data_IF_247913967141
#
_entry.id   IF_247913967141
#
_cell.length_a   1.000
_cell.length_b   1.000
_cell.length_c   1.000
_cell.angle_alpha   90.00
_cell.angle_beta   90.00
_cell.angle_gamma   90.00
#
_symmetry.space_group_name_H-M   'P 1'
#
loop_
_entity.id
_entity.type
_entity.pdbx_description
1 polymer ?
#
# COMPACT_ATOMS: atom_id res chain seq x y z
N UNK A 1 6.58 9.16 -25.10
CA UNK A 1 6.48 7.57 -25.27
C UNK A 1 6.22 7.50 -23.59
N UNK A 2 4.95 7.13 -23.03
CA UNK A 2 4.39 7.27 -21.04
C UNK A 2 5.25 6.39 -20.86
N UNK A 3 5.70 7.49 -19.62
CA UNK A 3 6.87 6.39 -18.68
C UNK A 3 5.82 4.91 -18.09
N UNK A 4 7.15 4.08 -17.65
CA UNK A 4 6.48 2.36 -17.33
C UNK A 4 5.79 2.81 -15.97
N UNK A 5 6.13 3.87 -15.06
CA UNK A 5 5.09 3.56 -13.93
C UNK A 5 4.01 4.26 -13.94
N UNK A 6 3.88 5.07 -14.86
CA UNK A 6 2.04 5.58 -15.31
C UNK A 6 1.72 4.73 -15.73
N UNK A 7 2.39 3.34 -16.91
CA UNK A 7 1.42 2.43 -17.24
C UNK A 7 1.47 1.19 -16.08
N UNK A 8 2.55 1.08 -14.88
CA UNK A 8 2.09 0.77 -13.84
C UNK A 8 0.80 0.95 -13.04
N UNK A 9 0.47 1.87 -12.56
CA UNK A 9 -0.39 2.85 -11.74
C UNK A 9 -1.59 2.79 -12.90
N UNK A 10 -1.81 3.07 -13.56
CA UNK A 10 -3.00 2.69 -14.56
C UNK A 10 -3.71 1.81 -14.38
N UNK A 11 -2.85 0.08 -14.58
CA UNK A 11 -2.95 -0.98 -14.38
C UNK A 11 -3.23 -1.53 -12.63
N UNK A 12 -2.85 -0.79 -11.94
CA UNK A 12 -3.27 -0.87 -10.46
C UNK A 12 -4.40 -0.30 -10.11
N UNK A 13 -4.67 0.88 -10.51
CA UNK A 13 -6.12 1.60 -10.57
C UNK A 13 -7.26 0.54 -10.91
N UNK A 14 -7.11 0.27 -12.11
CA UNK A 14 -7.86 -0.49 -13.03
C UNK A 14 -8.40 -1.85 -12.56
N UNK A 15 -7.24 -2.28 -11.91
CA UNK A 15 -7.50 -3.37 -11.12
C UNK A 15 -7.95 -3.46 -9.62
N UNK A 16 -7.92 -2.61 -9.28
CA UNK A 16 -8.82 -1.37 -7.49
C UNK A 16 -10.43 -1.57 -8.22
N UNK A 17 -10.28 -0.68 -9.25
CA UNK A 17 -11.81 -0.62 -9.66
C UNK A 17 -12.47 -2.10 -10.20
N UNK A 18 -11.78 -2.42 -10.94
CA UNK A 18 -12.26 -4.15 -10.67
C UNK A 18 -12.79 -4.63 -9.44
N UNK A 19 -12.11 -5.03 -8.70
CA UNK A 19 -11.98 -5.37 -7.39
C UNK A 19 -13.13 -5.06 -6.43
N UNK A 20 -13.17 -3.37 -6.31
CA UNK A 20 -14.30 -2.84 -5.91
C UNK A 20 -15.63 -3.02 -6.31
N UNK A 21 -16.05 -3.54 -7.46
CA UNK A 21 -17.10 -3.43 -8.66
C UNK A 21 -17.36 -4.90 -7.86
N UNK A 22 -16.55 -5.81 -8.31
CA UNK A 22 -17.25 -7.31 -7.74
C UNK A 22 -17.44 -7.20 -6.31
N UNK A 23 -16.60 -6.63 -5.10
CA UNK A 23 -17.11 -6.82 -3.90
C UNK A 23 -18.61 -6.16 -3.71
N UNK A 24 -18.50 -4.48 -4.17
CA UNK A 24 -20.55 -4.48 -3.93
C UNK A 24 -20.90 -5.20 -4.73
N UNK A 25 -21.35 -5.42 -5.74
CA UNK A 25 -21.72 -7.03 -6.41
C UNK A 25 -22.01 -8.03 -5.41
N UNK A 26 -21.02 -8.82 -5.27
CA UNK A 26 -21.19 -9.98 -4.12
C UNK A 26 -22.01 -9.08 -2.55
N UNK A 27 -21.75 -7.84 -2.27
CA UNK A 27 -22.69 -7.74 -1.10
C UNK A 27 -23.69 -7.50 -1.27
N UNK A 28 -24.40 -6.75 -2.62
CA UNK A 28 -25.51 -6.86 -2.98
C UNK A 28 -26.46 -7.75 -3.34
N UNK A 29 -25.71 -9.20 -3.53
CA UNK A 29 -26.72 -10.26 -3.60
C UNK A 29 -26.49 -10.96 -2.61
N UNK A 30 -25.24 -10.89 -1.09
CA UNK A 30 -25.89 -11.13 -0.02
C UNK A 30 -26.53 -10.07 0.90
N UNK A 31 -26.94 -8.75 0.58
CA UNK A 31 -28.22 -8.28 0.89
C UNK A 31 -29.40 -8.26 0.80
N UNK A 32 -29.73 -9.41 -0.50
CA UNK A 32 -30.86 -9.44 -1.01
C UNK A 32 -31.51 -8.70 -2.17
N UNK A 33 -31.06 -7.46 -1.20
CA UNK A 33 -31.69 -5.97 -2.00
C UNK A 33 -31.08 -5.61 -3.40
N UNK A 34 -31.96 -5.80 -4.49
CA UNK A 34 -31.39 -5.62 -6.09
C UNK A 34 -31.48 -3.66 -6.16
N UNK A 35 -31.54 -3.12 -5.54
CA UNK A 35 -31.19 -1.86 -5.09
C UNK A 35 -30.16 -1.20 -3.81
N UNK A 36 -29.45 -1.15 -4.77
CA UNK A 36 -27.96 -0.78 -3.54
C UNK A 36 -27.76 0.56 -4.07
N UNK A 37 -29.08 1.65 -4.08
CA UNK A 37 -28.43 2.81 -3.27
C UNK A 37 -27.52 3.50 -2.29
N UNK A 38 -26.46 3.30 -2.15
CA UNK A 38 -25.17 3.14 -1.18
C UNK A 38 -25.48 4.58 -0.04
N UNK A 39 -26.29 3.75 0.70
CA UNK A 39 -26.58 4.77 1.71
C UNK A 39 -25.56 4.77 2.79
N UNK A 40 -25.13 6.57 2.64
CA UNK A 40 -23.79 6.86 2.92
C UNK A 40 -23.16 7.80 2.74
N UNK A 41 -22.08 8.32 2.38
CA UNK A 41 -20.93 8.75 1.93
C UNK A 41 -20.38 8.05 0.42
N UNK A 42 -20.17 8.49 -0.24
CA UNK A 42 -19.45 7.33 -0.87
C UNK A 42 -17.85 7.52 -0.76
N UNK A 43 -17.00 6.39 -0.68
CA UNK A 43 -16.30 6.33 -0.33
C UNK A 43 -15.33 7.08 -1.00
N UNK A 44 -13.62 7.16 -0.70
CA UNK A 44 -13.21 8.30 -1.00
C UNK A 44 -12.45 7.69 -2.34
N UNK A 45 -12.45 8.27 -3.57
CA UNK A 45 -11.72 8.06 -4.89
C UNK A 45 -10.59 8.05 -4.71
N UNK A 46 -9.57 7.40 -4.58
CA UNK A 46 -7.75 7.43 -4.61
C UNK A 46 -7.41 7.76 -5.65
N UNK A 47 -8.17 7.30 -6.75
CA UNK A 47 -7.73 8.08 -8.39
C UNK A 47 -7.40 9.24 -8.66
N UNK A 48 -8.36 10.19 -7.67
CA UNK A 48 -8.09 11.32 -7.52
C UNK A 48 -6.38 11.98 -7.73
N UNK A 49 -5.81 11.11 -6.47
CA UNK A 49 -4.55 11.14 -6.04
C UNK A 49 -3.40 11.16 -7.47
N UNK A 50 -3.56 11.93 -8.45
CA UNK A 50 -3.03 11.83 -10.00
C UNK A 50 -2.63 13.13 -9.97
N UNK A 51 -1.40 13.30 -10.89
CA UNK A 51 -1.26 14.91 -11.41
C UNK A 51 -2.42 15.08 -12.19
N UNK A 52 -2.61 16.45 -12.41
CA UNK A 52 -3.50 16.82 -13.48
C UNK A 52 -4.99 16.59 -13.27
N UNK A 53 -5.20 16.11 -11.63
CA UNK A 53 -7.00 16.44 -11.14
C UNK A 53 -6.69 17.50 -10.20
N UNK A 54 -8.28 18.42 -10.50
CA UNK A 54 -8.61 19.27 -9.20
C UNK A 54 -8.22 19.07 -8.08
N UNK A 55 -8.32 17.79 -7.64
CA UNK A 55 -8.21 17.07 -6.19
C UNK A 55 -6.85 17.68 -5.76
N UNK A 56 -5.85 17.10 -6.51
CA UNK A 56 -4.61 17.16 -6.45
C UNK A 56 -4.02 18.74 -6.28
N UNK A 57 -4.65 18.90 -7.54
CA UNK A 57 -4.13 20.84 -7.47
C UNK A 57 -4.40 21.53 -6.10
N UNK A 58 -5.71 21.39 -5.74
CA UNK A 58 -6.27 21.98 -4.52
C UNK A 58 -5.61 21.67 -3.45
N UNK A 59 -5.07 20.78 -3.09
CA UNK A 59 -4.17 19.84 -2.18
C UNK A 59 -2.89 20.51 -2.04
N UNK A 60 -2.54 20.79 -3.11
CA UNK A 60 -1.11 21.40 -3.17
C UNK A 60 -1.14 22.90 -2.39
N UNK A 61 -2.58 24.08 -3.26
CA UNK A 61 -1.90 25.11 -2.25
C UNK A 61 -2.70 25.01 -1.24
N UNK A 62 -3.67 23.75 -0.68
CA UNK A 62 -3.53 23.91 0.21
C UNK A 62 -2.43 23.62 1.62
N UNK A 63 -1.67 22.88 1.12
CA UNK A 63 -0.45 22.71 2.01
C UNK A 63 0.36 24.08 2.11
N UNK A 64 0.92 24.71 0.97
CA UNK A 64 1.05 25.71 0.95
C UNK A 64 1.41 26.74 2.23
N UNK A 65 -0.57 26.98 1.97
CA UNK A 65 -0.88 27.83 2.75
C UNK A 65 -0.57 27.24 4.78
N UNK A 66 -1.18 25.83 4.25
CA UNK A 66 -0.67 24.95 5.71
C UNK A 66 0.82 24.81 6.46
N UNK A 67 1.79 24.89 5.19
CA UNK A 67 3.18 25.18 5.96
C UNK A 67 3.59 26.41 6.12
N UNK A 68 3.23 27.30 5.21
CA UNK A 68 3.24 29.14 5.80
C UNK A 68 2.92 29.54 7.25
N UNK A 69 1.66 29.16 7.35
CA UNK A 69 0.51 28.79 8.35
C UNK A 69 1.58 28.49 9.60
N UNK A 70 2.35 27.49 9.45
CA UNK A 70 2.98 26.43 10.52
C UNK A 70 4.13 27.47 10.92
N UNK A 71 4.69 27.63 9.61
CA UNK A 71 6.35 28.55 9.91
C UNK A 71 5.77 29.43 10.47
N UNK A 72 4.76 30.53 10.60
CA UNK A 72 4.70 31.70 11.40
C UNK A 72 3.79 31.24 12.90
N UNK A 73 3.26 30.19 12.90
CA UNK A 73 2.07 30.30 14.25
C UNK A 73 3.06 29.00 15.47
N UNK A 74 3.59 27.96 14.66
CA UNK A 74 4.51 27.10 15.38
C UNK A 74 5.80 27.57 16.08
N UNK A 75 6.15 27.32 17.09
CA UNK A 75 7.44 27.79 17.25
C UNK A 75 8.01 26.59 17.40
N UNK A 76 8.11 25.46 17.10
CA UNK A 76 9.41 24.74 16.44
C UNK A 76 9.42 24.65 15.41
N UNK A 77 8.30 25.42 14.47
CA UNK A 77 8.95 25.80 12.73
C UNK A 77 9.34 27.04 12.85
N UNK A 78 9.17 28.42 13.64
CA UNK A 78 9.64 29.85 13.52
C UNK A 78 10.79 29.89 13.66
N UNK A 79 12.22 30.03 12.66
CA UNK A 79 12.94 29.17 12.85
C UNK A 79 13.99 28.41 12.79
N UNK A 80 13.19 27.75 12.87
CA UNK A 80 13.64 26.02 12.99
C UNK A 80 13.80 25.60 11.32
N UNK A 81 13.53 24.65 10.80
CA UNK A 81 13.90 24.14 9.23
C UNK A 81 13.49 24.72 8.41
N UNK A 82 14.42 24.84 7.36
CA UNK A 82 14.07 25.07 5.81
C UNK A 82 13.19 24.22 5.18
N UNK A 83 12.14 24.67 4.62
CA UNK A 83 11.07 23.93 4.51
C UNK A 83 11.02 23.99 2.53
N UNK A 84 11.12 23.20 2.16
CA UNK A 84 11.18 23.21 0.42
C UNK A 84 9.50 21.86 -0.18
N UNK A 85 8.71 22.41 -0.84
CA UNK A 85 7.06 22.29 -1.45
C UNK A 85 7.77 22.07 -2.45
N UNK A 86 7.41 20.57 -3.06
CA UNK A 86 7.57 19.93 -4.76
C UNK A 86 6.33 19.53 -4.82
N UNK A 87 5.19 20.26 -5.70
CA UNK A 87 3.86 20.15 -5.83
C UNK A 87 3.77 19.31 -6.63
N UNK A 88 2.48 18.71 -7.17
CA UNK A 88 2.06 17.76 -8.71
C UNK A 88 2.41 18.69 -9.54
N UNK A 89 2.57 20.16 -9.86
CA UNK A 89 2.65 20.85 -10.72
C UNK A 89 3.95 20.71 -11.17
N UNK A 90 5.15 20.19 -10.74
CA UNK A 90 6.68 20.01 -10.84
C UNK A 90 7.08 18.15 -11.32
N UNK A 91 7.09 18.08 -12.64
CA UNK A 91 7.26 17.10 -13.50
C UNK A 91 8.25 16.26 -12.81
N UNK A 92 8.20 14.76 -12.53
CA UNK A 92 8.62 13.79 -11.90
C UNK A 92 8.10 13.20 -10.50
N UNK A 93 8.42 12.20 -10.40
CA UNK A 93 8.19 11.46 -9.30
C UNK A 93 9.12 11.57 -7.98
N UNK A 94 7.69 11.76 -6.64
CA UNK A 94 8.30 12.22 -5.18
C UNK A 94 9.53 11.69 -5.08
N UNK A 95 9.57 10.44 -5.25
CA UNK A 95 11.24 9.53 -4.34
C UNK A 95 12.44 10.00 -5.22
N UNK A 96 12.12 10.54 -6.68
CA UNK A 96 12.69 11.11 -7.54
C UNK A 96 13.55 11.71 -7.67
N UNK A 97 12.35 13.06 -7.40
CA UNK A 97 12.72 14.31 -6.47
C UNK A 97 13.48 14.93 -5.30
N UNK A 98 13.00 13.80 -4.60
CA UNK A 98 13.71 13.47 -3.18
C UNK A 98 15.30 13.48 -3.55
N UNK A 99 15.17 11.91 -4.36
CA UNK A 99 17.00 11.58 -4.98
C UNK A 99 18.13 12.53 -5.40
N UNK A 100 16.75 13.84 -6.12
CA UNK A 100 17.62 14.60 -7.38
C UNK A 100 18.47 15.61 -6.03
N UNK A 101 17.50 16.61 -5.30
CA UNK A 101 18.15 16.80 -4.55
C UNK A 101 18.72 16.50 -3.80
N UNK A 102 18.73 15.51 -2.92
CA UNK A 102 19.96 15.23 -2.28
C UNK A 102 21.07 15.01 -2.83
N UNK A 103 21.12 14.64 -4.18
CA UNK A 103 22.38 14.49 -5.42
C UNK A 103 23.16 16.03 -5.15
N UNK A 104 22.24 17.11 -5.05
CA UNK A 104 22.10 19.02 -5.65
C UNK A 104 23.02 18.82 -4.21
N UNK A 105 22.60 18.64 -3.35
CA UNK A 105 22.86 19.72 -2.01
C UNK A 105 24.31 18.60 -1.68
N UNK A 106 24.53 17.36 -1.94
CA UNK A 106 25.89 16.41 -2.03
C UNK A 106 26.84 17.20 -2.38
N UNK A 107 26.55 17.52 -3.79
CA UNK A 107 27.57 18.33 -4.68
C UNK A 107 28.18 18.99 -4.57
N UNK A 108 27.25 20.16 -3.92
CA UNK A 108 27.62 21.44 -2.92
C UNK A 108 28.66 21.94 -1.11
N UNK A 109 27.91 20.53 -1.00
CA UNK A 109 28.48 20.53 0.30
C UNK A 109 29.81 20.34 0.37
N UNK A 110 30.33 21.02 1.55
CA UNK A 110 31.82 21.07 1.50
C UNK A 110 31.67 19.64 2.47
N UNK A 111 30.91 19.50 3.48
CA UNK A 111 31.20 18.88 4.85
C UNK A 111 29.92 17.23 4.76
N UNK A 112 30.44 16.89 3.54
CA UNK A 112 29.64 15.18 2.87
C UNK A 112 28.95 14.83 4.58
N UNK A 113 30.10 14.53 5.80
CA UNK A 113 30.29 13.54 6.36
C UNK A 113 29.26 13.79 7.62
N UNK A 114 28.87 14.89 8.04
CA UNK A 114 28.35 15.73 9.00
C UNK A 114 26.45 15.48 8.61
N UNK A 115 26.28 15.56 7.45
CA UNK A 115 24.86 15.03 7.10
C UNK A 115 24.37 13.65 7.31
N UNK A 116 23.02 14.36 7.79
CA UNK A 116 21.75 13.23 8.32
C UNK A 116 20.76 13.29 7.44
N UNK A 117 20.45 12.22 6.92
CA UNK A 117 19.02 12.10 5.93
C UNK A 117 17.95 11.31 6.59
N UNK A 118 16.88 11.56 6.57
CA UNK A 118 15.58 10.58 6.73
C UNK A 118 14.77 10.64 5.76
N UNK A 119 14.60 9.94 5.47
CA UNK A 119 13.34 9.66 4.30
C UNK A 119 11.80 8.43 4.70
N UNK A 120 10.62 9.20 4.57
CA UNK A 120 9.61 8.49 4.86
C UNK A 120 8.92 7.73 4.19
N UNK A 121 7.99 7.23 3.70
CA UNK A 121 7.72 6.38 3.19
C UNK A 121 7.56 5.04 2.91
N UNK A 122 6.50 4.50 2.15
CA UNK A 122 6.18 3.33 2.51
C UNK A 122 6.40 1.65 1.16
N UNK A 123 7.08 2.51 0.37
CA UNK A 123 7.69 2.13 -0.84
C UNK A 123 8.74 1.09 -0.35
N UNK A 124 9.05 0.06 -1.13
CA UNK A 124 10.28 -1.21 -0.82
C UNK A 124 11.11 -0.04 -1.69
N UNK A 125 11.68 0.45 -3.02
CA UNK A 125 12.52 0.76 -3.74
C UNK A 125 13.03 1.94 -3.21
N UNK A 126 12.66 2.49 -1.45
CA UNK A 126 13.50 4.02 -1.05
C UNK A 126 14.72 2.82 -0.16
N UNK A 127 14.46 2.24 -0.04
CA UNK A 127 15.78 0.98 0.62
C UNK A 127 16.98 1.22 -0.45
N UNK A 128 15.97 0.86 -1.66
CA UNK A 128 17.55 1.17 -2.93
C UNK A 128 18.12 2.22 -3.67
N UNK A 129 17.28 3.05 -3.32
CA UNK A 129 17.35 4.30 -3.56
C UNK A 129 18.04 4.84 -2.43
N UNK A 130 17.65 5.16 -1.21
CA UNK A 130 18.78 5.38 -0.39
C UNK A 130 20.27 4.99 -0.65
N UNK A 131 20.58 3.72 -0.51
CA UNK A 131 22.13 3.16 -0.88
C UNK A 131 22.37 3.55 -1.90
N UNK A 132 21.84 3.91 -3.41
CA UNK A 132 22.49 4.65 -4.44
C UNK A 132 22.94 5.90 -4.34
N UNK A 133 22.61 6.80 -3.49
CA UNK A 133 22.60 8.15 -3.00
C UNK A 133 23.83 8.35 -2.07
N UNK A 134 24.46 6.81 -2.12
CA UNK A 134 26.45 6.55 -1.37
C UNK A 134 26.58 7.41 0.08
N UNK A 135 25.08 8.01 0.48
CA UNK A 135 25.14 8.89 1.88
C UNK A 135 25.48 8.34 3.06
N UNK A 136 26.34 8.66 3.83
CA UNK A 136 27.10 7.81 4.96
C UNK A 136 26.16 7.71 6.07
N UNK A 137 24.83 8.44 5.96
CA UNK A 137 24.07 8.67 7.43
C UNK A 137 22.51 9.49 6.78
N UNK A 138 22.28 7.83 6.37
CA UNK A 138 20.54 7.66 5.78
C UNK A 138 19.92 7.04 6.51
N UNK A 139 18.38 6.93 7.11
CA UNK A 139 17.86 6.54 7.51
C UNK A 139 16.07 6.24 7.00
N UNK A 140 15.67 5.53 7.19
CA UNK A 140 13.69 5.08 6.42
C UNK A 140 13.40 5.32 7.73
N UNK A 141 12.59 5.72 7.72
CA UNK A 141 11.01 5.88 8.54
C UNK A 141 9.67 5.42 7.92
N UNK A 142 9.46 4.40 8.59
CA UNK A 142 8.48 3.83 7.57
C UNK A 142 7.34 2.67 9.14
N UNK A 143 6.04 2.81 8.94
CA UNK A 143 5.17 2.78 9.54
C UNK A 143 5.41 0.76 9.70
N UNK A 144 4.85 0.69 11.18
CA UNK A 144 4.82 -0.76 11.31
C UNK A 144 3.59 -1.33 10.56
N UNK A 145 3.81 -1.92 9.88
CA UNK A 145 2.88 -2.49 9.08
C UNK A 145 1.97 -3.62 9.86
N UNK A 146 1.29 -3.66 9.67
CA UNK A 146 0.44 -5.03 11.01
C UNK A 146 -0.41 -5.79 9.55
N UNK A 147 0.85 -7.05 9.61
CA UNK A 147 0.15 -8.46 9.10
C UNK A 147 -1.41 -8.91 10.01
N UNK A 148 -1.80 -8.43 9.13
CA UNK A 148 -3.75 -9.59 9.98
C UNK A 148 -3.13 -10.46 9.58
N UNK A 149 -2.86 -11.62 10.36
CA UNK A 149 -3.04 -13.23 10.21
C UNK A 149 -3.90 -13.42 9.92
N UNK A 150 -4.11 -13.17 8.34
CA UNK A 150 -5.14 -14.32 7.52
C UNK A 150 -5.81 -15.42 8.57
N UNK A 151 -6.81 -15.98 8.43
CA UNK A 151 -6.99 -16.88 8.76
C UNK A 151 -7.20 -17.89 8.12
N UNK A 152 -5.07 -18.45 8.29
CA UNK A 152 -5.01 -19.76 8.12
C UNK A 152 -5.21 -20.18 9.22
N UNK A 153 -6.50 -21.00 9.24
CA UNK A 153 -7.22 -21.95 9.93
C UNK A 153 -6.21 -23.49 9.34
N UNK A 154 -5.71 -23.79 9.93
CA UNK A 154 -4.93 -25.12 9.64
C UNK A 154 -6.39 -25.92 8.89
N UNK A 155 -6.20 -26.36 7.20
CA UNK A 155 -6.82 -27.05 6.41
C UNK A 155 -6.88 -28.01 7.90
N UNK A 156 -8.55 -28.46 8.32
CA UNK A 156 -8.47 -29.70 9.25
C UNK A 156 -8.18 -30.86 8.08
N UNK A 157 -7.23 -31.84 8.71
CA UNK A 157 -6.97 -32.53 7.23
C UNK A 157 -8.30 -33.96 7.48
N UNK A 158 -8.76 -34.35 6.74
CA UNK A 158 -9.87 -35.08 6.79
C UNK A 158 -9.64 -36.29 7.87
N UNK A 159 -10.69 -36.45 8.72
CA UNK A 159 -10.23 -37.75 9.37
C UNK A 159 -10.28 -38.92 8.46
N UNK A 160 -9.06 -39.42 7.54
CA UNK A 160 -9.32 -40.52 6.95
C UNK A 160 -9.82 -41.87 7.87
N UNK A 161 -11.57 -41.90 7.73
CA UNK A 161 -11.64 -43.31 9.03
C UNK A 161 -11.32 -44.38 8.85
N UNK A 162 -10.38 -44.91 9.42
CA UNK A 162 -9.71 -46.12 9.99
C UNK A 162 -10.66 -46.97 10.21
N UNK A 163 -11.12 -48.04 9.18
CA UNK A 163 -11.81 -49.09 9.19
C UNK A 163 -11.05 -50.05 10.00
N UNK A 164 -10.87 -50.37 11.30
CA UNK A 164 -10.09 -51.54 11.70
C UNK A 164 -10.46 -52.98 11.41
N UNK A 165 -9.41 -53.68 11.52
CA UNK A 165 -9.53 -55.23 10.59
C UNK A 165 -9.66 -55.95 12.02
N UNK A 166 -10.30 -57.25 11.84
CA UNK A 166 -10.54 -58.76 13.11
C UNK A 166 -11.67 -58.48 13.69
N UNK A 167 -11.78 -59.60 13.75
CA UNK A 167 -11.63 -60.99 13.74
C UNK A 167 -12.72 -61.89 13.62
N UNK A 168 -12.44 -63.48 13.22
CA UNK A 168 -12.93 -64.46 13.37
C UNK A 168 -14.11 -64.79 12.46
N UNK A 169 -14.58 -65.97 12.18
CA UNK A 169 -13.77 -67.22 11.69
C UNK A 169 -15.02 -68.25 12.30
N UNK A 170 -15.29 -69.49 11.19
CA UNK A 170 -15.78 -70.69 11.47
C UNK A 170 -17.33 -70.34 11.19
N UNK A 171 -18.00 -71.38 10.91
CA UNK A 171 -18.11 -72.63 9.88
C UNK A 171 -19.28 -72.90 9.47
N UNK A 172 -19.54 -73.00 7.93
CA UNK A 172 -20.33 -74.46 7.32
C UNK A 172 -21.65 -74.48 7.11
N UNK A 173 -21.95 -74.82 6.05
CA UNK A 173 -23.39 -75.58 5.64
C UNK A 173 -24.13 -74.71 5.02
N UNK A 174 -24.82 -74.84 3.70
CA UNK A 174 -24.96 -75.80 3.06
C UNK A 174 -26.12 -76.23 3.42
N UNK A 175 -26.98 -75.12 1.98
CA UNK A 175 -28.50 -75.35 2.08
C UNK A 175 -28.88 -76.49 0.88
N UNK A 176 -29.18 -77.57 0.83
CA UNK A 176 -30.07 -78.55 -0.11
C UNK A 176 -31.18 -77.75 -0.63
N UNK A 177 -31.40 -78.27 -1.72
CA UNK A 177 -32.50 -78.82 -2.71
C UNK A 177 -33.52 -77.45 -3.17
N UNK A 178 -33.54 -77.20 -4.67
CA UNK A 178 -34.44 -78.13 -5.45
C UNK A 178 -33.71 -77.91 -6.63
#
# INVERSE_FOLDING_TARGET
>A
RVPRELQQQALRDAANAKARRSQAENAAIEAGTLSAEPQGTPPFDSNCITPGTEFLYKLGQRYELWIEQKMRTDPEWMGGPSVIFSGADVPGEGEHKIMDYIREVSAKSTSRDELRHCMYGLDADLIMLGMITHEKHFSLLRERQRFQRGRFAPRRRGKRAAKGADAKGADAKGADAK
#
